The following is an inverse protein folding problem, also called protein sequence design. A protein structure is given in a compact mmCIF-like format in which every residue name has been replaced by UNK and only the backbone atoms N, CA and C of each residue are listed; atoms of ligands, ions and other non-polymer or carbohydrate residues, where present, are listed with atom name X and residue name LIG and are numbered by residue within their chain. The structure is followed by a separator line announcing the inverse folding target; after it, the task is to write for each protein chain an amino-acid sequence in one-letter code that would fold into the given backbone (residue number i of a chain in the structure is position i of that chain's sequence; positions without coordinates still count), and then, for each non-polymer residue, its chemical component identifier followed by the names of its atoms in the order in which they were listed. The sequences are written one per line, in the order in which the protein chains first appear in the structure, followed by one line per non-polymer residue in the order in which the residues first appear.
data_IF_901159132478
#
_entry.id   IF_901159132478
#
_cell.length_a   1.000
_cell.length_b   1.000
_cell.length_c   1.000
_cell.angle_alpha   90.00
_cell.angle_beta   90.00
_cell.angle_gamma   90.00
#
_symmetry.space_group_name_H-M   'P 1'
#
loop_
_entity.id
_entity.type
_entity.pdbx_description
1 polymer ?
#
# COMPACT_ATOMS: atom_id res chain seq x y z
N UNK A 1 -26.47 2.57 4.19
CA UNK A 1 -25.63 1.19 3.57
C UNK A 1 -24.15 1.40 3.04
N UNK A 2 -23.88 2.94 2.14
CA UNK A 2 -22.35 2.85 1.55
C UNK A 2 -22.05 3.58 2.38
N UNK A 3 -21.80 4.04 2.89
CA UNK A 3 -20.74 4.70 4.18
C UNK A 3 -20.66 3.91 5.00
N UNK A 4 -20.86 3.07 5.71
CA UNK A 4 -20.56 2.15 6.45
C UNK A 4 -19.60 0.82 5.79
N UNK A 5 -19.85 0.70 4.95
CA UNK A 5 -19.02 0.03 3.59
C UNK A 5 -17.53 0.29 3.36
N UNK A 6 -17.69 2.20 3.12
CA UNK A 6 -16.85 3.04 2.72
C UNK A 6 -15.73 2.92 4.72
N UNK A 7 -16.17 3.27 5.27
CA UNK A 7 -15.63 2.92 6.92
C UNK A 7 -14.74 1.77 6.91
N UNK A 8 -15.37 0.50 6.85
CA UNK A 8 -14.86 -0.68 6.42
C UNK A 8 -13.33 -0.34 5.81
N UNK A 9 -13.69 0.05 4.54
CA UNK A 9 -12.47 0.19 3.68
C UNK A 9 -11.44 0.71 4.45
N UNK A 10 -12.15 1.68 4.65
CA UNK A 10 -10.68 2.57 5.38
C UNK A 10 -9.96 1.92 6.71
N UNK A 11 -10.49 1.27 7.42
CA UNK A 11 -9.78 0.48 8.52
C UNK A 11 -9.08 -0.83 7.75
N UNK A 12 -9.01 -1.11 6.27
CA UNK A 12 -7.89 -1.97 5.52
C UNK A 12 -7.09 -1.69 5.14
N UNK A 13 -6.81 -0.04 5.30
CA UNK A 13 -5.31 0.37 5.57
C UNK A 13 -4.56 -0.12 6.61
N UNK A 14 -4.93 0.53 7.89
CA UNK A 14 -4.06 0.02 8.73
C UNK A 14 -3.76 -1.57 8.92
N UNK A 15 -5.33 -2.13 8.88
CA UNK A 15 -5.14 -3.40 8.98
C UNK A 15 -4.06 -4.21 8.34
N UNK A 16 -4.14 -3.72 7.17
CA UNK A 16 -3.15 -4.22 6.15
C UNK A 16 -1.76 -3.94 6.66
N UNK A 17 -1.28 -2.68 7.08
CA UNK A 17 0.72 -2.47 8.05
C UNK A 17 0.50 -3.92 9.20
N UNK A 18 -0.66 -3.66 9.57
CA UNK A 18 -0.61 -4.52 11.08
C UNK A 18 -0.11 -5.82 10.79
N UNK A 19 -1.36 -6.58 10.20
CA UNK A 19 -1.39 -8.13 9.49
C UNK A 19 0.24 -8.48 8.87
N UNK A 20 0.26 -7.21 7.97
CA UNK A 20 2.19 -7.88 6.48
C UNK A 20 2.78 -7.73 7.94
N UNK A 21 2.47 -6.57 8.84
CA UNK A 21 4.30 -6.38 9.86
C UNK A 21 3.97 -8.07 10.98
N UNK A 22 2.80 -7.79 11.48
CA UNK A 22 2.74 -9.40 12.10
C UNK A 22 3.26 -10.60 11.51
N UNK A 23 3.04 -10.87 10.17
CA UNK A 23 3.39 -11.70 9.30
C UNK A 23 4.83 -11.52 8.91
N UNK A 24 5.33 -10.60 8.52
CA UNK A 24 6.58 -10.70 7.30
C UNK A 24 7.65 -10.07 8.67
N UNK A 25 7.56 -9.08 9.48
CA UNK A 25 8.42 -8.89 10.54
C UNK A 25 8.48 -10.19 11.96
N UNK A 26 7.47 -10.24 12.48
CA UNK A 26 7.28 -11.21 14.14
C UNK A 26 7.07 -12.82 13.72
N UNK A 27 6.83 -13.15 12.99
CA UNK A 27 6.77 -14.84 12.37
C UNK A 27 7.87 -15.48 11.78
N UNK A 28 7.79 -14.66 10.64
CA UNK A 28 8.88 -14.88 9.69
C UNK A 28 10.37 -14.55 9.76
N UNK A 29 10.28 -13.35 10.38
CA UNK A 29 12.04 -12.88 11.05
C UNK A 29 12.61 -12.65 9.82
N UNK A 30 11.76 -11.60 8.76
CA UNK A 30 12.53 -11.42 7.47
C UNK A 30 12.80 -9.92 7.89
N UNK A 31 12.91 -8.92 8.68
CA UNK A 31 13.52 -7.95 8.52
C UNK A 31 13.96 -7.92 10.24
N UNK A 32 15.47 -7.42 9.85
CA UNK A 32 16.12 -6.86 8.74
C UNK A 32 16.15 -8.14 7.46
N UNK A 33 16.23 -7.59 6.49
CA UNK A 33 16.39 -8.91 5.27
C UNK A 33 17.62 -9.10 5.13
N UNK A 34 18.05 -10.37 4.87
CA UNK A 34 19.28 -10.86 4.45
C UNK A 34 20.19 -10.34 3.70
N UNK A 35 21.37 -9.95 3.94
CA UNK A 35 22.24 -9.25 3.14
C UNK A 35 21.67 -9.74 1.89
N UNK A 36 21.90 -8.62 0.87
CA UNK A 36 22.85 -9.31 -0.91
C UNK A 36 23.76 -9.78 -0.95
N UNK A 37 24.74 -9.71 -0.25
CA UNK A 37 26.37 -10.76 -0.28
C UNK A 37 26.00 -11.71 -0.04
N UNK A 38 25.50 -12.36 1.03
CA UNK A 38 25.24 -13.79 1.45
C UNK A 38 25.42 -14.52 0.45
N UNK A 39 26.46 -15.53 0.48
CA UNK A 39 26.50 -16.73 -0.31
C UNK A 39 25.53 -17.58 -0.68
N UNK A 40 25.54 -18.50 -2.02
CA UNK A 40 24.10 -19.52 -1.62
C UNK A 40 24.22 -20.14 -0.87
N UNK A 41 25.11 -20.84 -0.14
CA UNK A 41 25.05 -21.59 1.26
C UNK A 41 24.52 -21.50 2.59
N UNK A 42 24.57 -19.82 2.65
CA UNK A 42 23.94 -18.92 3.66
C UNK A 42 22.86 -18.98 3.45
N UNK A 43 22.58 -18.52 2.42
CA UNK A 43 21.07 -18.42 1.95
C UNK A 43 19.85 -19.43 2.00
N UNK A 44 20.53 -20.92 1.73
CA UNK A 44 19.66 -21.86 1.78
C UNK A 44 20.08 -22.38 3.59
N UNK A 45 21.09 -22.45 3.86
CA UNK A 45 20.84 -22.70 5.30
C UNK A 45 20.28 -21.63 6.03
N UNK A 46 19.74 -20.51 5.82
CA UNK A 46 18.77 -19.56 6.39
C UNK A 46 17.25 -19.84 5.90
N UNK A 47 16.95 -20.17 5.12
CA UNK A 47 15.49 -20.98 4.77
C UNK A 47 15.43 -22.29 5.50
N UNK A 48 16.71 -23.07 5.51
CA UNK A 48 16.40 -24.54 6.08
C UNK A 48 16.49 -24.60 8.00
N UNK A 49 17.00 -23.36 8.04
CA UNK A 49 16.83 -23.35 9.58
C UNK A 49 15.23 -22.54 10.35
N UNK A 50 14.86 -21.96 9.46
CA UNK A 50 13.95 -21.09 9.54
C UNK A 50 12.23 -21.43 8.82
N UNK A 51 12.86 -22.76 8.05
CA UNK A 51 11.76 -22.94 6.98
C UNK A 51 10.39 -22.46 7.53
N UNK A 52 9.87 -23.63 8.45
CA UNK A 52 7.80 -23.35 8.94
C UNK A 52 7.88 -22.05 9.60
N UNK A 53 8.95 -21.44 10.31
CA UNK A 53 8.16 -19.85 10.25
C UNK A 53 8.03 -18.72 9.20
N UNK A 54 9.20 -18.92 8.63
CA UNK A 54 9.09 -17.72 6.97
C UNK A 54 7.49 -18.52 6.09
N UNK A 55 7.21 -19.91 6.37
CA UNK A 55 6.35 -19.95 5.40
C UNK A 55 5.05 -19.50 6.15
N UNK A 56 4.75 -19.95 7.69
CA UNK A 56 4.02 -19.12 8.28
C UNK A 56 3.65 -17.79 7.82
N UNK A 57 4.71 -16.75 8.40
CA UNK A 57 4.85 -15.47 8.17
C UNK A 57 4.16 -15.45 6.36
N UNK A 58 4.59 -15.78 5.80
CA UNK A 58 4.39 -15.18 4.41
C UNK A 58 2.92 -15.48 3.92
N UNK A 59 2.76 -16.42 4.39
CA UNK A 59 0.65 -16.51 4.40
C UNK A 59 0.50 -15.83 4.88
N UNK A 60 0.41 -15.09 6.28
CA UNK A 60 -0.08 -14.07 7.34
C UNK A 60 -0.07 -13.13 6.44
N UNK A 61 1.17 -12.66 5.77
CA UNK A 61 1.65 -11.24 5.13
C UNK A 61 0.52 -11.54 3.80
N UNK A 62 0.49 -12.30 2.88
CA UNK A 62 -0.24 -12.59 2.19
C UNK A 62 -1.73 -12.32 2.08
N UNK A 63 -2.61 -12.39 3.14
CA UNK A 63 -3.26 -12.37 3.66
C UNK A 63 -4.05 -10.78 3.88
N UNK A 64 -2.77 -10.54 4.90
CA UNK A 64 -3.17 -8.97 5.12
C UNK A 64 -2.84 -8.07 3.72
N UNK A 65 -1.82 -8.54 3.25
CA UNK A 65 -1.87 -7.81 1.68
C UNK A 65 -3.12 -7.72 0.69
N UNK A 66 -4.00 -8.62 0.69
CA UNK A 66 -5.27 -8.35 0.59
C UNK A 66 -6.16 -7.28 0.69
N UNK A 67 -5.79 -6.21 1.86
CA UNK A 67 -6.51 -5.51 1.99
C UNK A 67 -6.34 -4.33 1.81
N UNK A 68 -5.23 -4.50 0.65
CA UNK A 68 -4.81 -3.16 0.06
C UNK A 68 -5.81 -3.10 -1.47
N UNK A 69 -6.64 -4.16 -1.31
CA UNK A 69 -8.13 -3.66 -2.48
C UNK A 69 -9.15 -2.79 -2.40
N UNK A 70 -9.51 -3.11 -0.65
CA UNK A 70 -10.45 -2.22 -0.23
C UNK A 70 -9.84 -0.54 0.05
N UNK A 71 -8.82 -1.03 0.28
CA UNK A 71 -8.24 0.37 0.86
C UNK A 71 -7.98 1.48 -0.64
N UNK A 72 -7.87 0.44 -1.62
CA UNK A 72 -7.63 1.55 -3.06
C UNK A 72 -8.91 1.81 -3.25
N UNK A 73 -9.61 0.96 -3.23
CA UNK A 73 -11.51 1.25 -3.75
C UNK A 73 -11.91 2.62 -3.09
N UNK A 74 -11.82 2.42 -1.65
CA UNK A 74 -12.08 3.71 -0.76
C UNK A 74 -12.04 5.20 -1.08
N UNK A 75 -10.56 5.48 -1.41
CA UNK A 75 -9.64 6.45 -2.06
C UNK A 75 -10.03 7.04 -3.09
N UNK A 76 -10.20 5.52 -4.29
CA UNK A 76 -11.53 6.08 -5.62
C UNK A 76 -12.39 6.75 -5.32
N UNK A 77 -13.47 6.08 -4.40
CA UNK A 77 -14.63 7.04 -4.14
C UNK A 77 -14.72 7.65 -3.75
N UNK A 78 -13.49 8.41 -3.23
CA UNK A 78 -13.71 9.95 -2.39
C UNK A 78 -12.90 10.69 -3.58
N UNK A 79 -12.10 10.04 -4.38
CA UNK A 79 -11.17 10.89 -5.27
C UNK A 79 -12.42 10.55 -6.97
N UNK A 80 -13.68 10.50 -6.56
CA UNK A 80 -14.64 10.51 -8.13
C UNK A 80 -15.46 11.92 -7.47
N UNK A 81 -15.07 11.86 -6.50
CA UNK A 81 -16.13 13.12 -5.69
C UNK A 81 -15.72 14.56 -6.30
N UNK A 82 -14.25 14.54 -6.10
CA UNK A 82 -13.39 15.84 -7.10
C UNK A 82 -13.99 16.01 -8.29
N UNK A 83 -13.34 14.71 -8.99
CA UNK A 83 -13.05 14.73 -10.53
C UNK A 83 -14.35 14.30 -11.44
N UNK A 84 -15.39 14.03 -10.64
CA UNK A 84 -16.72 13.48 -11.07
C UNK A 84 -17.13 12.89 -12.01
N UNK A 85 -18.03 12.94 -12.95
CA UNK A 85 -18.29 11.94 -13.79
C UNK A 85 -17.30 11.15 -14.37
N UNK A 86 -16.34 11.61 -15.36
CA UNK A 86 -14.42 11.25 -15.87
C UNK A 86 -13.91 11.43 -15.09
N UNK A 87 -13.66 10.35 -14.22
CA UNK A 87 -12.22 10.02 -12.95
C UNK A 87 -11.27 9.33 -13.41
N UNK A 88 -10.13 9.89 -14.20
CA UNK A 88 -9.18 9.59 -14.75
C UNK A 88 -8.05 8.80 -13.50
N UNK A 89 -7.59 10.34 -12.66
CA UNK A 89 -6.82 9.93 -12.12
C UNK A 89 -7.61 8.72 -11.13
N UNK A 90 -8.98 9.06 -10.27
CA UNK A 90 -8.88 8.28 -9.49
C UNK A 90 -9.30 6.63 -10.59
N UNK A 91 -9.17 6.06 -11.12
CA UNK A 91 -9.05 5.14 -12.18
C UNK A 91 -7.47 4.62 -11.95
N UNK A 92 -6.76 5.72 -12.07
CA UNK A 92 -4.81 5.83 -11.99
C UNK A 92 -4.88 5.15 -10.51
N UNK A 93 -5.38 5.83 -9.60
CA UNK A 93 -5.27 5.67 -8.30
C UNK A 93 -5.79 4.17 -7.94
N UNK A 94 -6.94 3.48 -8.28
CA UNK A 94 -7.45 2.19 -8.24
C UNK A 94 -6.31 1.06 -8.62
N UNK A 95 -6.22 1.36 -9.92
CA UNK A 95 -5.16 0.22 -10.63
C UNK A 95 -3.40 0.38 -9.95
N UNK A 96 -3.32 1.45 -9.64
CA UNK A 96 -1.82 1.18 -8.50
C UNK A 96 -1.93 0.55 -7.80
N UNK A 97 -2.93 1.06 -7.06
CA UNK A 97 -3.75 0.07 -5.57
C UNK A 97 -3.87 -0.78 -6.18
N UNK A 98 -4.15 -1.38 -6.78
CA UNK A 98 -4.37 -2.84 -6.91
C UNK A 98 -3.39 -3.95 -7.39
N UNK A 99 -2.37 -3.25 -8.34
CA UNK A 99 -1.22 -3.17 -8.56
C UNK A 99 0.01 -3.16 -7.18
N UNK A 100 -0.65 -2.42 -6.18
CA UNK A 100 0.22 -2.64 -4.80
C UNK A 100 -0.16 -4.03 -4.23
N UNK A 101 -0.97 -4.49 -4.37
CA UNK A 101 -1.41 -5.75 -3.60
C UNK A 101 -0.58 -6.53 -4.47
N UNK A 102 -0.93 -6.57 -5.87
CA UNK A 102 0.54 -7.81 -6.66
C UNK A 102 1.82 -7.69 -6.34
N UNK A 103 2.59 -6.29 -5.50
CA UNK A 103 3.46 -5.67 -5.95
C UNK A 103 3.83 -6.64 -3.97
N UNK A 104 2.77 -6.76 -3.21
CA UNK A 104 3.36 -7.22 -2.06
C UNK A 104 3.11 -8.90 -2.21
N UNK A 105 1.93 -9.47 -2.96
CA UNK A 105 2.27 -10.33 -3.02
C UNK A 105 3.14 -11.52 -3.76
N UNK A 106 3.43 -11.20 -4.91
CA UNK A 106 4.39 -11.73 -5.97
C UNK A 106 5.52 -12.35 -5.78
N UNK A 107 6.19 -10.97 -4.42
CA UNK A 107 7.77 -11.88 -3.94
C UNK A 107 7.27 -12.87 -2.65
N UNK A 108 6.36 -12.68 -2.04
CA UNK A 108 6.01 -13.41 -1.05
C UNK A 108 5.80 -14.56 -1.95
N UNK A 109 5.57 -15.13 -3.02
CA UNK A 109 5.61 -16.61 -3.51
C UNK A 109 7.18 -16.76 -3.97
N UNK A 110 7.79 -15.99 -4.21
CA UNK A 110 9.13 -16.11 -4.94
C UNK A 110 10.01 -16.53 -3.13
N UNK A 111 9.93 -15.62 -2.32
CA UNK A 111 10.52 -15.98 -0.96
C UNK A 111 9.99 -17.14 -0.32
N UNK A 112 8.68 -17.33 -0.42
CA UNK A 112 7.37 -19.32 -0.22
C UNK A 112 8.25 -20.20 -1.17
N UNK A 113 8.30 -20.24 -2.68
CA UNK A 113 9.17 -21.06 -3.39
C UNK A 113 10.54 -21.21 -2.49
N UNK A 114 11.34 -20.57 -2.62
CA UNK A 114 12.43 -20.38 -1.73
C UNK A 114 12.06 -21.47 -0.24
N UNK A 115 11.78 -21.08 0.45
CA UNK A 115 11.68 -21.72 1.59
C UNK A 115 10.50 -22.89 1.30
N UNK A 116 10.37 -23.35 -0.01
CA UNK A 116 9.15 -24.60 0.19
C UNK A 116 9.95 -25.97 0.23
N UNK A 117 11.37 -26.05 -0.26
CA UNK A 117 12.07 -27.30 -0.55
C UNK A 117 13.68 -26.65 -0.38
N UNK A 118 13.82 -26.12 0.65
CA UNK A 118 15.61 -25.56 0.55
C UNK A 118 16.91 -26.45 0.96
N UNK A 119 16.56 -27.90 1.60
CA UNK A 119 17.05 -28.86 1.54
C UNK A 119 17.66 -29.76 0.57
N UNK A 120 16.38 -29.70 -0.23
CA UNK A 120 16.31 -30.79 -1.12
C UNK A 120 16.41 -29.94 -2.77
N UNK A 121 17.18 -28.70 -2.38
CA UNK A 121 17.29 -28.13 -3.46
C UNK A 121 18.96 -27.46 -3.58
N UNK A 122 19.46 -27.45 -4.60
CA UNK A 122 20.69 -26.45 -5.11
C UNK A 122 20.81 -24.85 -4.27
N UNK A 123 21.84 -24.93 -3.72
CA UNK A 123 21.87 -23.45 -2.96
C UNK A 123 22.05 -21.84 -3.92
N UNK A 124 22.23 -22.12 -5.40
CA UNK A 124 22.03 -21.36 -6.03
C UNK A 124 20.87 -20.73 -6.47
N UNK A 125 19.67 -22.08 -6.68
CA UNK A 125 18.22 -21.86 -6.77
C UNK A 125 17.35 -21.05 -5.94
N UNK A 126 17.99 -21.81 -4.71
CA UNK A 126 17.18 -20.49 -3.37
C UNK A 126 17.85 -19.49 -3.34
N UNK A 127 19.16 -19.44 -3.85
CA UNK A 127 19.72 -17.97 -3.67
C UNK A 127 18.54 -16.81 -4.38
N UNK A 128 18.58 -17.89 -6.45
CA UNK A 128 18.01 -16.67 -6.96
C UNK A 128 16.33 -16.71 -6.89
N UNK A 129 15.61 -17.40 -6.28
CA UNK A 129 14.32 -17.38 -5.78
C UNK A 129 14.72 -16.29 -4.74
N UNK A 130 15.69 -16.12 -3.50
CA UNK A 130 15.22 -15.26 -2.60
C UNK A 130 15.70 -14.12 -3.49
N UNK A 131 16.38 -13.54 -4.56
CA UNK A 131 16.70 -12.18 -4.74
C UNK A 131 15.75 -12.15 -5.72
N UNK A 132 14.46 -13.09 -6.53
CA UNK A 132 13.49 -12.59 -6.89
C UNK A 132 12.42 -12.17 -5.77
N UNK A 133 12.70 -12.74 -5.04
CA UNK A 133 11.70 -12.25 -3.64
C UNK A 133 12.03 -10.49 -3.52
N UNK A 134 13.19 -10.41 -2.85
CA UNK A 134 13.78 -9.16 -2.50
C UNK A 134 13.58 -7.92 -3.75
N UNK A 135 13.86 -8.11 -4.63
CA UNK A 135 14.34 -7.39 -5.69
C UNK A 135 12.94 -6.62 -6.10
N UNK A 136 11.90 -7.35 -6.45
CA UNK A 136 10.53 -6.62 -6.74
C UNK A 136 10.05 -5.86 -5.20
N UNK A 137 9.65 -6.66 -4.18
CA UNK A 137 9.80 -6.37 -2.95
C UNK A 137 10.05 -4.60 -2.49
N UNK A 138 11.13 -4.37 -2.77
CA UNK A 138 11.90 -3.04 -2.73
C UNK A 138 12.20 -2.33 -4.03
N UNK A 139 12.26 -2.91 -4.88
CA UNK A 139 12.60 -1.91 -6.11
C UNK A 139 11.64 -2.03 -7.12
N UNK A 140 10.19 -2.32 -7.05
CA UNK A 140 9.13 -1.83 -8.00
C UNK A 140 8.50 -1.05 -7.26
N UNK A 141 9.35 0.03 -7.01
CA UNK A 141 8.47 1.69 -6.88
C UNK A 141 6.91 2.25 -7.64
N UNK A 142 7.40 1.81 -8.68
CA UNK A 142 6.09 2.36 -9.76
C UNK A 142 4.66 2.87 -9.48
N UNK A 143 4.13 1.60 -8.78
CA UNK A 143 2.79 1.83 -7.73
C UNK A 143 2.67 2.43 -7.41
N UNK A 144 3.21 2.43 -5.72
CA UNK A 144 3.14 3.44 -4.74
C UNK A 144 3.16 4.85 -5.17
N UNK A 145 4.17 5.15 -5.90
CA UNK A 145 4.82 6.63 -6.33
C UNK A 145 3.35 6.92 -7.56
N UNK A 146 3.13 5.85 -8.47
CA UNK A 146 1.64 6.66 -9.57
C UNK A 146 0.77 6.85 -8.74
N UNK A 147 0.29 5.92 -7.26
CA UNK A 147 -0.65 6.12 -6.59
C UNK A 147 -0.80 7.37 -6.03
N UNK A 148 0.25 8.11 -5.09
CA UNK A 148 0.24 8.84 -4.30
C UNK A 148 0.71 10.18 -5.43
N UNK A 149 1.04 10.01 -6.43
CA UNK A 149 1.00 11.01 -7.48
C UNK A 149 -0.19 11.47 -7.75
N UNK A 150 -0.88 10.78 -8.55
CA UNK A 150 -2.39 10.79 -8.65
C UNK A 150 -3.49 11.08 -7.64
N UNK A 151 -3.39 10.98 -6.38
CA UNK A 151 -3.92 11.47 -5.19
C UNK A 151 -3.29 12.86 -5.21
N UNK A 152 -2.03 13.33 -5.20
CA UNK A 152 -2.00 14.53 -5.11
C UNK A 152 -2.31 15.47 -6.35
N UNK A 153 -2.43 15.29 -7.26
CA UNK A 153 -2.88 15.94 -8.22
C UNK A 153 -4.45 15.89 -8.17
N UNK A 154 -5.30 15.03 -8.19
CA UNK A 154 -6.63 15.30 -7.43
C UNK A 154 -7.05 16.30 -6.48
N UNK A 155 -6.05 16.09 -5.38
CA UNK A 155 -6.27 16.90 -4.04
C UNK A 155 -5.81 18.36 -4.86
N UNK A 156 -4.94 18.67 -5.29
CA UNK A 156 -4.41 19.94 -6.28
C UNK A 156 -5.64 20.45 -7.37
N UNK A 157 -6.61 19.84 -7.82
CA UNK A 157 -7.55 19.99 -9.23
C UNK A 157 -8.86 20.96 -8.20
N UNK A 158 -9.10 20.13 -6.95
CA UNK A 158 -9.90 20.33 -5.99
C UNK A 158 -10.41 22.30 -5.62
N UNK A 159 -10.92 22.34 -6.52
CA UNK A 159 -11.67 23.98 -6.92
C UNK A 159 -12.85 24.03 -5.79
N UNK A 160 -13.50 23.78 -4.85
CA UNK A 160 -15.04 23.25 -4.19
C UNK A 160 -14.55 24.11 -3.19
N UNK A 161 -15.56 24.82 -2.53
CA UNK A 161 -15.86 25.88 -1.49
C UNK A 161 -14.93 24.95 0.10
N UNK A 162 -15.29 23.40 -0.15
CA UNK A 162 -14.72 22.51 0.69
C UNK A 162 -14.68 21.15 0.18
N UNK A 163 -12.94 21.10 -0.28
CA UNK A 163 -12.52 20.54 -0.30
C UNK A 163 -12.95 18.77 0.04
N UNK A 164 -12.31 18.01 -0.54
CA UNK A 164 -12.88 16.83 -0.33
C UNK A 164 -11.63 15.97 0.53
N UNK A 165 -10.49 16.47 0.23
CA UNK A 165 -9.12 16.29 1.13
C UNK A 165 -8.33 17.96 1.16
N UNK A 166 -7.91 18.05 2.51
CA UNK A 166 -6.82 18.75 2.93
C UNK A 166 -5.92 19.05 1.70
N UNK A 167 -5.42 20.10 1.67
CA UNK A 167 -4.07 20.30 0.46
C UNK A 167 -3.10 19.78 1.14
N UNK A 168 -2.78 19.67 2.49
CA UNK A 168 -1.57 19.19 3.31
C UNK A 168 -1.60 17.62 2.32
N UNK A 169 -2.83 16.93 2.23
CA UNK A 169 -2.74 15.52 1.64
C UNK A 169 -1.67 15.97 0.61
N UNK A 170 -2.31 16.61 -0.24
CA UNK A 170 -1.75 16.75 -1.62
C UNK A 170 -0.04 16.97 -1.49
N UNK A 171 0.23 17.89 -0.75
CA UNK A 171 2.17 18.16 -0.40
C UNK A 171 2.77 16.67 -0.11
N UNK A 172 1.73 16.10 1.07
CA UNK A 172 2.73 14.84 1.79
C UNK A 172 2.35 13.79 0.91
N UNK A 173 1.30 13.46 -0.07
CA UNK A 173 1.68 12.67 -1.45
C UNK A 173 2.94 12.39 -2.14
N UNK A 174 3.08 14.05 -2.31
CA UNK A 174 4.19 14.47 -3.17
C UNK A 174 5.62 13.97 -2.45
N UNK A 175 5.34 14.08 -0.90
CA UNK A 175 6.60 13.87 -0.58
C UNK A 175 6.52 12.19 -0.46
N UNK A 176 5.87 11.53 -0.69
CA UNK A 176 6.05 10.54 -0.55
C UNK A 176 6.74 9.33 -1.58
N UNK A 177 5.45 10.54 -2.55
CA UNK A 177 6.34 10.41 -4.08
C UNK A 177 8.05 10.16 -3.70
N UNK A 178 8.56 11.17 -3.41
CA UNK A 178 9.95 11.80 -3.56
C UNK A 178 11.09 10.53 -2.65
N UNK A 179 10.56 10.38 -1.82
CA UNK A 179 10.94 9.37 -0.64
C UNK A 179 11.03 8.34 -1.37
N UNK A 180 10.09 7.70 -1.77
CA UNK A 180 10.12 6.26 -2.59
C UNK A 180 10.99 5.73 -3.59
N UNK A 181 10.71 6.98 -4.68
CA UNK A 181 11.64 6.68 -5.96
C UNK A 181 12.77 6.06 -5.74
N UNK A 182 13.71 6.28 -4.75
CA UNK A 182 15.15 6.01 -5.11
C UNK A 182 15.33 4.46 -4.84
N UNK A 183 14.16 3.70 -4.07
CA UNK A 183 13.89 2.68 -4.14
C UNK A 183 14.67 1.38 -5.04
N UNK A 184 14.31 2.45 -6.66
CA UNK A 184 14.34 1.23 -7.76
C UNK A 184 16.06 1.32 -7.91
N UNK A 185 16.64 1.80 -7.11
CA UNK A 185 18.10 1.37 -7.43
C UNK A 185 18.50 0.58 -6.69
N UNK A 186 17.91 -0.46 -6.14
CA UNK A 186 18.23 -1.86 -5.87
C UNK A 186 18.72 -2.54 -6.22
N UNK A 187 18.15 -2.41 -7.65
CA UNK A 187 18.45 -3.41 -9.23
C UNK A 187 20.12 -3.48 -9.14
N UNK A 188 20.36 -2.24 -9.02
CA UNK A 188 22.12 -1.98 -9.17
C UNK A 188 22.96 -2.33 -8.14
N UNK A 189 22.74 -2.14 -6.91
CA UNK A 189 23.90 -1.83 -6.01
C UNK A 189 22.96 -3.17 -4.68
N UNK A 190 24.25 -3.99 -4.50
CA UNK A 190 24.57 -5.51 -3.91
C UNK A 190 24.91 -4.60 -2.18
N UNK A 191 25.22 -3.57 -1.96
CA UNK A 191 26.04 -3.31 -0.99
C UNK A 191 25.74 -1.36 -0.52
N UNK A 192 25.96 -0.85 1.22
CA UNK A 192 25.55 0.33 0.93
C UNK A 192 24.17 0.85 1.55
N UNK A 193 24.23 1.72 1.12
CA UNK A 193 22.61 2.18 1.91
C UNK A 193 21.45 2.17 0.71
N UNK A 194 21.73 1.63 -0.64
CA UNK A 194 20.64 1.43 -1.48
C UNK A 194 20.69 -0.07 -1.96
N UNK A 195 20.86 -0.32 -1.44
CA UNK A 195 20.89 -2.50 -1.41
C UNK A 195 20.09 -2.98 -0.85
N UNK A 196 18.72 -3.45 -0.58
CA UNK A 196 17.71 -4.05 -0.38
C UNK A 196 17.99 -4.12 1.09
N UNK A 197 18.94 -4.35 2.06
CA UNK A 197 18.90 -4.68 3.25
C UNK A 197 19.36 -3.06 3.81
N UNK A 198 19.44 -2.20 3.16
CA UNK A 198 20.01 -0.65 3.35
C UNK A 198 19.01 0.41 4.03
N UNK A 199 19.38 1.71 4.28
CA UNK A 199 18.32 2.50 4.50
C UNK A 199 17.40 3.29 3.87
N UNK A 200 17.91 3.86 2.28
CA UNK A 200 17.00 3.99 1.29
C UNK A 200 16.22 3.12 0.42
N UNK A 201 16.72 2.09 0.96
CA UNK A 201 15.87 1.19 -0.25
C UNK A 201 14.60 0.12 0.95
N UNK A 202 15.40 0.08 1.74
CA UNK A 202 14.33 -0.97 2.80
C UNK A 202 13.91 0.12 3.70
N UNK A 203 14.52 0.57 4.88
CA UNK A 203 13.76 1.11 6.44
C UNK A 203 13.16 2.74 5.32
N UNK A 204 13.27 3.47 4.37
CA UNK A 204 13.02 4.55 3.85
C UNK A 204 11.65 3.98 3.56
N UNK A 205 11.56 3.27 2.69
CA UNK A 205 10.52 3.34 1.94
C UNK A 205 9.08 2.17 2.72
N UNK A 206 9.81 1.57 4.04
CA UNK A 206 8.68 0.79 4.75
C UNK A 206 8.47 1.15 5.65
N UNK A 207 8.89 2.52 6.28
CA UNK A 207 8.30 3.67 7.02
C UNK A 207 7.65 4.56 6.48
N UNK A 208 7.78 4.98 5.41
CA UNK A 208 7.08 6.28 4.16
C UNK A 208 5.53 5.20 4.20
N UNK A 209 5.94 4.15 3.31
CA UNK A 209 4.38 3.20 3.44
C UNK A 209 3.52 3.52 4.40
N UNK A 210 4.47 2.85 5.51
CA UNK A 210 3.72 2.50 6.66
C UNK A 210 2.65 3.85 7.41
N UNK A 211 3.77 4.75 7.43
CA UNK A 211 3.12 6.25 8.00
C UNK A 211 2.09 6.42 6.94
N UNK A 212 2.04 6.07 5.79
CA UNK A 212 1.56 6.75 4.94
C UNK A 212 0.03 6.45 5.04
N UNK A 213 -0.47 4.99 5.18
CA UNK A 213 -1.82 4.36 5.23
C UNK A 213 -2.20 4.78 6.68
N UNK A 214 -1.80 4.93 7.57
CA UNK A 214 -1.90 5.41 9.12
C UNK A 214 -2.61 7.38 8.89
N UNK A 215 -1.59 8.14 7.99
CA UNK A 215 -1.83 9.18 8.14
C UNK A 215 -3.18 9.34 7.00
N UNK A 216 -3.37 8.74 6.07
CA UNK A 216 -4.60 8.76 5.32
C UNK A 216 -5.42 8.39 5.38
N UNK A 217 -5.49 7.68 6.69
CA UNK A 217 -6.94 7.01 7.09
C UNK A 217 -7.73 8.41 8.21
N UNK A 218 -7.21 9.41 8.40
CA UNK A 218 -7.84 10.26 8.82
C UNK A 218 -8.65 11.61 8.18
N UNK A 219 -7.67 11.92 6.57
CA UNK A 219 -8.68 12.51 5.71
C UNK A 219 -9.71 11.85 5.18
N UNK A 220 -9.47 10.21 5.29
CA UNK A 220 -10.51 9.73 4.42
C UNK A 220 -11.63 9.60 5.26
N UNK A 221 -11.21 9.42 6.54
CA UNK A 221 -12.98 9.27 7.82
C UNK A 221 -13.29 10.59 7.64
N UNK A 222 -12.36 11.82 7.39
CA UNK A 222 -13.16 13.48 7.32
C UNK A 222 -13.75 13.42 6.02
N UNK A 223 -13.53 12.93 5.10
CA UNK A 223 -13.97 12.96 3.79
C UNK A 223 -15.95 12.26 3.79
N UNK A 224 -15.63 10.82 4.40
CA UNK A 224 -16.50 10.12 4.68
C UNK A 224 -17.65 11.08 5.25
N UNK A 225 -17.05 11.28 6.24
CA UNK A 225 -18.21 12.19 7.18
C UNK A 225 -18.30 13.80 6.99
N UNK A 226 -18.13 14.26 5.52
CA UNK A 226 -18.63 15.34 4.81
C UNK A 226 -19.83 14.56 4.16
N UNK A 227 -20.02 13.41 3.75
CA UNK A 227 -20.15 13.14 2.60
C UNK A 227 -21.66 12.80 3.36
N UNK A 228 -21.63 12.16 4.54
CA UNK A 228 -22.84 11.80 5.48
C UNK A 228 -23.41 13.21 5.19
N UNK A 229 -22.75 14.36 5.59
CA UNK A 229 -23.73 15.44 6.05
C UNK A 229 -24.42 16.09 4.95
N UNK A 230 -23.13 15.80 3.72
CA UNK A 230 -23.98 16.03 2.47
C UNK A 230 -25.61 15.57 1.90
N UNK A 231 -25.34 14.42 2.31
CA UNK A 231 -26.15 13.42 2.26
C UNK A 231 -27.91 13.97 2.64
N UNK A 232 -27.42 13.97 4.15
CA UNK A 232 -28.49 14.48 4.92
C UNK A 232 -29.16 15.94 4.98
N UNK A 233 -28.37 17.21 4.33
CA UNK A 233 -28.31 18.07 3.61
C UNK A 233 -29.12 17.81 2.69
N UNK A 234 -29.07 17.01 1.82
CA UNK A 234 -30.35 17.08 0.38
C UNK A 234 -31.51 16.50 0.70
N UNK A 235 -31.46 15.30 1.90
CA UNK A 235 -32.63 14.71 1.82
C UNK A 235 -33.58 15.73 3.12
N UNK A 236 -32.65 16.26 3.61
CA UNK A 236 -33.32 17.37 4.19
C UNK A 236 -34.65 18.38 2.78
N UNK A 237 -33.53 19.06 2.18
CA UNK A 237 -34.05 19.52 1.59
C UNK A 237 -35.70 19.22 0.86
N UNK A 238 -35.12 18.00 -0.09
CA UNK A 238 -36.20 16.84 -0.36
C UNK A 238 -37.22 16.82 0.01
N UNK A 239 -37.34 16.62 1.61
CA UNK A 239 -38.29 16.30 2.25
C UNK A 239 -39.04 17.66 3.02
N UNK A 240 -38.38 19.40 2.80
CA UNK A 240 -39.25 20.17 2.98
C UNK A 240 -40.82 20.38 2.23
N UNK A 241 -41.59 20.33 3.15
CA UNK A 241 -43.06 20.82 1.65
C UNK A 241 -42.73 22.08 1.34
N UNK A 242 -43.27 21.80 0.07
CA UNK A 242 -43.77 22.86 -0.81
C UNK A 242 -44.31 23.89 -0.16
N UNK A 243 -43.90 25.40 -0.14
CA UNK A 243 -44.39 26.37 0.15
C UNK A 243 -46.07 26.39 -0.62
N UNK A 244 -46.98 26.44 0.15
CA UNK A 244 -48.40 26.69 -0.81
C UNK A 244 -48.05 28.12 -1.88
N UNK A 245 -48.02 28.35 -3.06
CA UNK A 245 -47.84 29.28 -3.70
C UNK A 245 -48.77 30.69 -3.45
N UNK A 246 -48.40 31.29 -2.75
CA UNK A 246 -49.34 32.39 -2.62
C UNK A 246 -50.86 32.25 -3.30
N UNK A 247 -51.82 32.37 -2.74
CA UNK A 247 -53.62 32.44 -3.80
C UNK A 247 -53.17 34.20 -3.80
#
# INVERSE_FOLDING_TARGET
MNLRMQRLCVWCGPGLILIFMIGFLFVAGLVPPPSPNLGASEVARFYTEHQTRIQIGLIISMIGSGLAFPWAAVISVQMRRIEGRRSPLAAIQLTAGGVLCLLLVFPMFALSAAAYRPADRSPEITQALNDLGWLPLVGFVAPPVVQVIAIALAVFSDKSAEPVFPRWVGYFSLWCAILLAPGILVIVFHTGPFAWNGIFAFWLPLTVLGTWFFVMTVPLLQAIKQQEREQESKQSAASAPLSPAGT
#
